data_IF_049792773176
#
_entry.id   IF_049792773176
#
_cell.length_a   1.000
_cell.length_b   1.000
_cell.length_c   1.000
_cell.angle_alpha   90.00
_cell.angle_beta   90.00
_cell.angle_gamma   90.00
#
_symmetry.space_group_name_H-M   'P 1'
#
loop_
_entity.id
_entity.type
_entity.pdbx_description
1 polymer ?
#
# COMPACT_ATOMS: atom_id res chain seq x y z
N UNK A 1 5.99 10.25 -9.90
CA UNK A 1 5.17 9.59 -10.32
C UNK A 1 3.83 9.63 -9.22
N UNK A 2 2.96 10.66 -9.58
CA UNK A 2 1.30 10.53 -8.48
C UNK A 2 1.29 9.24 -8.61
N UNK A 3 0.75 8.08 -7.85
CA UNK A 3 0.44 6.41 -7.60
C UNK A 3 -0.88 7.21 -7.31
N UNK A 4 -2.07 7.52 -8.24
CA UNK A 4 -3.33 7.34 -8.06
C UNK A 4 -3.88 6.09 -7.04
N UNK A 5 -3.24 5.99 -6.09
CA UNK A 5 -4.09 5.41 -4.90
C UNK A 5 -5.59 5.37 -4.51
N UNK A 6 -6.30 4.74 -4.36
CA UNK A 6 -7.48 4.50 -4.12
C UNK A 6 -7.62 3.35 -2.72
N UNK A 7 -8.79 3.44 -2.27
CA UNK A 7 -9.15 2.39 -1.46
C UNK A 7 -9.28 1.28 -1.79
N UNK A 8 -9.21 -0.22 -1.90
CA UNK A 8 -9.77 -1.22 -2.95
C UNK A 8 -8.38 -1.69 -3.40
N UNK A 9 -7.37 -0.58 -4.47
CA UNK A 9 -6.37 -1.10 -4.98
C UNK A 9 -5.56 -2.04 -4.51
N UNK A 10 -4.78 -2.57 -5.12
CA UNK A 10 -3.76 -3.82 -4.67
C UNK A 10 -2.48 -2.89 -4.86
N UNK A 11 -1.82 -2.94 -4.08
CA UNK A 11 -0.20 -2.90 -3.80
C UNK A 11 1.02 -3.55 -3.25
N UNK A 12 2.01 -3.44 -3.47
CA UNK A 12 2.98 -4.25 -3.09
C UNK A 12 4.17 -3.15 -2.58
N UNK A 13 4.67 -3.37 -1.92
CA UNK A 13 5.98 -2.55 -1.14
C UNK A 13 7.34 -3.45 -1.88
N UNK A 14 7.84 -2.41 -2.86
CA UNK A 14 9.31 -2.98 -3.73
C UNK A 14 10.61 -3.34 -2.74
N UNK A 15 10.26 -2.74 -1.62
CA UNK A 15 11.24 -2.54 -0.45
C UNK A 15 11.31 -3.35 0.06
N UNK A 16 10.07 -4.05 0.12
CA UNK A 16 9.60 -4.76 1.40
C UNK A 16 8.55 -6.41 0.95
N UNK A 17 9.30 -7.00 -0.22
CA UNK A 17 8.25 -8.26 -0.43
C UNK A 17 7.86 -8.91 0.04
N UNK A 18 8.41 -9.06 1.20
CA UNK A 18 8.06 -10.21 2.45
C UNK A 18 6.75 -9.76 2.51
N UNK A 19 6.26 -8.74 2.76
CA UNK A 19 5.15 -7.91 3.36
C UNK A 19 3.80 -8.66 2.44
N UNK A 20 3.76 -9.39 1.08
CA UNK A 20 3.48 -10.08 -0.05
C UNK A 20 2.16 -8.82 -0.39
N UNK A 21 1.03 -8.92 -1.15
CA UNK A 21 -0.07 -8.25 -1.79
C UNK A 21 -0.48 -7.58 -0.51
N UNK A 22 -0.73 -5.89 -0.94
CA UNK A 22 -1.65 -5.54 0.29
C UNK A 22 -2.64 -4.94 -0.39
N UNK A 23 -4.02 -4.91 -0.09
CA UNK A 23 -4.98 -4.19 -0.06
C UNK A 23 -5.36 -2.79 0.68
N UNK A 24 -5.35 -1.59 -0.17
CA UNK A 24 -6.01 -0.24 0.61
C UNK A 24 -7.07 -0.47 0.63
N UNK A 25 -7.12 -0.09 2.31
CA UNK A 25 -8.49 0.04 2.83
C UNK A 25 -9.37 1.74 3.38
N UNK A 26 -8.01 2.57 3.31
CA UNK A 26 -8.41 3.88 3.90
C UNK A 26 -6.87 4.63 3.18
N UNK A 27 -7.42 5.97 2.81
CA UNK A 27 -6.50 6.59 2.58
C UNK A 27 -6.95 8.26 3.48
N UNK A 28 -6.03 8.70 4.27
CA UNK A 28 -6.24 9.96 4.79
C UNK A 28 -5.72 11.29 4.84
N UNK A 29 -5.12 12.03 4.34
CA UNK A 29 -4.38 12.75 3.33
C UNK A 29 -3.03 11.85 3.40
N UNK A 30 -1.20 11.95 3.79
CA UNK A 30 -0.77 11.42 3.26
C UNK A 30 -0.56 9.91 4.19
N UNK A 31 -1.65 9.50 4.76
CA UNK A 31 -1.15 8.05 5.18
C UNK A 31 -2.92 7.03 4.68
N UNK A 32 -2.02 5.93 4.34
CA UNK A 32 -2.64 4.93 3.97
C UNK A 32 -2.91 3.31 4.25
N UNK A 33 -3.90 3.23 5.35
CA UNK A 33 -4.51 2.20 5.97
C UNK A 33 -4.16 0.48 4.90
N UNK A 34 -3.10 -0.11 4.94
CA UNK A 34 -2.70 -1.38 4.01
C UNK A 34 -3.15 -2.54 4.81
N UNK A 35 -3.79 -3.97 4.06
CA UNK A 35 -3.84 -4.83 4.91
C UNK A 35 -3.05 -5.74 3.99
N UNK A 36 -1.75 -6.30 3.82
CA UNK A 36 -0.69 -6.99 3.65
C UNK A 36 -1.08 -9.01 4.45
N UNK A 37 -0.95 -9.17 3.25
CA UNK A 37 -1.45 -10.76 3.74
C UNK A 37 -0.45 -11.60 4.36
N UNK A 38 1.44 -11.15 4.36
CA UNK A 38 2.45 -11.51 5.32
C UNK A 38 2.38 -11.08 6.40
N UNK A 39 1.90 -9.72 6.11
CA UNK A 39 2.49 -8.45 7.59
C UNK A 39 1.04 -8.10 8.22
N UNK A 40 -0.18 -8.41 7.91
CA UNK A 40 -1.42 -7.95 8.54
C UNK A 40 -1.16 -6.31 8.23
N UNK A 41 -2.26 -5.69 8.70
CA UNK A 41 -2.44 -4.35 8.81
C UNK A 41 -1.65 -3.21 9.40
N UNK A 42 -1.55 -2.75 8.65
CA UNK A 42 -0.10 -1.49 8.30
C UNK A 42 -0.66 0.15 8.01
N UNK A 43 -0.69 1.04 8.98
CA UNK A 43 -0.61 2.77 8.53
C UNK A 43 0.74 2.78 8.12
N UNK A 44 0.49 3.77 6.59
CA UNK A 44 1.69 3.89 5.79
C UNK A 44 2.05 5.45 5.46
N UNK A 45 2.66 6.03 5.84
CA UNK A 45 2.82 7.20 5.41
C UNK A 45 3.43 7.29 3.67
N UNK A 46 2.24 7.71 2.55
CA UNK A 46 2.83 7.65 1.30
C UNK A 46 3.78 8.60 1.04
N UNK A 47 4.50 9.39 1.63
CA UNK A 47 5.43 10.22 1.23
C UNK A 47 7.43 9.44 1.89
N UNK A 48 6.90 8.44 2.62
CA UNK A 48 8.28 7.92 3.13
C UNK A 48 8.19 6.62 2.70
N UNK A 49 7.33 6.36 2.24
CA UNK A 49 6.71 4.69 1.90
C UNK A 49 6.63 4.29 0.76
N UNK A 50 7.28 3.77 -0.23
CA UNK A 50 6.98 3.60 -1.81
C UNK A 50 6.27 2.53 -1.50
N UNK A 51 4.89 2.42 -2.35
CA UNK A 51 3.68 1.48 -3.05
C UNK A 51 4.25 1.28 -4.23
N UNK A 52 3.33 -0.11 -4.65
CA UNK A 52 3.53 0.10 -6.44
C UNK A 52 2.12 -0.41 -6.84
N UNK A 53 0.90 -0.04 -7.54
CA UNK A 53 -0.03 -0.83 -7.58
C UNK A 53 0.22 -1.78 -8.28
N UNK A 54 -0.33 -2.95 -8.19
CA UNK A 54 -0.43 -4.45 -8.75
C UNK A 54 -1.39 -3.75 -9.92
N UNK A 55 -0.89 -3.66 -11.24
CA UNK A 55 -1.65 -4.12 -12.57
C UNK A 55 -1.98 -5.49 -12.89
N UNK A 56 -3.57 -5.55 -13.02
CA UNK A 56 -3.39 -7.14 -13.84
C UNK A 56 -3.29 -6.75 -15.36
#
# INVERSE_FOLDING_TARGET
>A
MNLDLEPGDFVINPFNKSWGIGQIQSIIKNKATVNFENKGKLVINIEEIILEKVKN
#
